data_IF_506993215762
#
_entry.id   IF_506993215762
#
_cell.length_a   1.000
_cell.length_b   1.000
_cell.length_c   1.000
_cell.angle_alpha   90.00
_cell.angle_beta   90.00
_cell.angle_gamma   90.00
#
_symmetry.space_group_name_H-M   'P 1'
#
loop_
_entity.id
_entity.type
_entity.pdbx_description
1 polymer ?
#
# COMPACT_ATOMS: atom_id res chain seq x y z
N UNK A 1 34.31 15.21 14.03
CA UNK A 1 33.35 15.21 12.84
C UNK A 1 32.50 16.20 13.00
N UNK A 2 32.12 16.85 13.16
CA UNK A 2 31.23 18.18 12.62
C UNK A 2 29.48 17.86 12.39
N UNK A 3 28.44 17.39 13.60
CA UNK A 3 27.30 17.45 13.11
C UNK A 3 26.65 18.49 12.75
N UNK A 4 26.14 18.87 11.51
CA UNK A 4 25.76 20.49 11.06
C UNK A 4 24.12 20.18 11.79
N UNK A 5 23.97 20.60 13.36
CA UNK A 5 22.28 20.61 13.77
C UNK A 5 21.39 21.80 12.74
N UNK A 6 20.91 21.29 11.82
CA UNK A 6 19.72 22.21 10.96
C UNK A 6 18.36 22.56 11.51
N UNK A 7 17.79 23.91 12.10
CA UNK A 7 16.99 24.00 12.57
C UNK A 7 15.99 24.61 11.36
N UNK A 8 14.72 23.48 11.56
CA UNK A 8 13.56 23.67 10.51
C UNK A 8 12.18 23.78 10.83
N UNK A 9 11.40 24.71 9.91
CA UNK A 9 10.13 24.83 10.01
C UNK A 9 9.33 24.11 9.09
N UNK A 10 8.03 23.72 9.64
CA UNK A 10 7.41 22.38 9.77
C UNK A 10 7.14 22.12 8.31
N UNK A 11 7.02 21.15 7.69
CA UNK A 11 6.29 20.50 6.65
C UNK A 11 5.97 19.01 6.95
N UNK A 12 5.44 17.64 7.29
CA UNK A 12 6.11 16.33 7.54
C UNK A 12 4.77 15.59 6.46
N UNK A 13 4.54 15.48 5.43
CA UNK A 13 4.20 14.37 4.59
C UNK A 13 4.02 12.79 4.87
N UNK A 14 3.98 11.53 4.97
CA UNK A 14 4.29 10.28 5.25
C UNK A 14 4.01 9.89 3.54
N UNK A 15 4.29 8.81 3.43
CA UNK A 15 4.42 7.93 1.56
C UNK A 15 4.74 6.60 2.29
N UNK A 16 3.34 5.77 1.59
CA UNK A 16 3.27 4.83 1.55
C UNK A 16 3.60 3.99 0.21
N UNK A 17 4.94 3.08 0.62
CA UNK A 17 5.89 2.72 -0.69
C UNK A 17 4.71 1.50 -1.12
N UNK A 18 3.63 1.73 -2.57
CA UNK A 18 3.00 0.89 -3.06
C UNK A 18 3.83 0.38 -4.25
N UNK A 19 4.12 -0.72 -4.90
CA UNK A 19 4.60 -1.29 -5.65
C UNK A 19 4.92 -0.60 -7.21
N UNK A 20 5.93 0.20 -7.95
CA UNK A 20 5.92 0.94 -8.63
C UNK A 20 6.32 -0.22 -10.13
N UNK A 21 5.03 0.02 -10.75
CA UNK A 21 4.75 0.31 -12.50
C UNK A 21 3.43 0.30 -12.68
N UNK A 22 3.16 1.59 -13.04
CA UNK A 22 2.23 2.20 -13.99
C UNK A 22 3.08 3.46 -14.55
N UNK A 23 3.61 3.61 -15.23
CA UNK A 23 3.34 4.97 -16.42
C UNK A 23 1.73 4.15 -17.29
N UNK A 24 1.16 5.22 -17.61
CA UNK A 24 0.06 4.75 -18.35
C UNK A 24 -1.51 4.51 -17.07
N UNK A 25 -2.11 5.74 -16.85
CA UNK A 25 -3.21 5.77 -16.77
C UNK A 25 -4.49 4.48 -17.82
N UNK A 26 -3.99 3.41 -18.16
CA UNK A 26 -4.92 2.87 -18.79
C UNK A 26 -6.38 2.73 -18.15
N UNK A 27 -6.62 2.71 -17.24
CA UNK A 27 -8.32 3.29 -16.79
C UNK A 27 -9.11 4.24 -17.51
N UNK A 28 -7.80 5.50 -17.34
CA UNK A 28 -8.98 6.70 -18.25
C UNK A 28 -8.63 6.56 -19.65
N UNK A 29 -7.83 5.72 -20.33
CA UNK A 29 -8.02 5.58 -21.73
C UNK A 29 -8.81 4.18 -21.93
N UNK A 30 -9.06 3.23 -20.92
CA UNK A 30 -10.19 2.18 -21.07
C UNK A 30 -11.56 2.86 -20.97
N UNK A 31 -11.64 3.64 -19.83
CA UNK A 31 -13.09 3.87 -19.45
C UNK A 31 -13.88 5.17 -20.79
N UNK A 32 -12.50 5.34 -21.57
CA UNK A 32 -12.97 6.58 -22.44
C UNK A 32 -12.79 5.78 -23.93
N UNK A 33 -12.10 4.46 -24.40
CA UNK A 33 -12.61 3.42 -25.29
C UNK A 33 -13.73 2.85 -24.80
N UNK A 34 -13.90 2.43 -23.38
CA UNK A 34 -15.40 1.63 -23.06
C UNK A 34 -16.68 2.45 -23.01
N UNK A 35 -16.50 3.93 -23.01
CA UNK A 35 -17.08 5.26 -23.05
C UNK A 35 -18.12 4.89 -24.58
N UNK A 36 -16.73 4.64 -25.53
CA UNK A 36 -17.24 4.13 -27.14
C UNK A 36 -17.92 2.98 -27.44
N UNK A 37 -17.94 2.11 -26.49
CA UNK A 37 -18.15 0.85 -26.75
C UNK A 37 -20.11 0.77 -25.71
N UNK A 38 -19.81 1.84 -24.86
CA UNK A 38 -21.69 2.10 -24.36
C UNK A 38 -22.27 3.15 -24.90
N UNK A 39 -21.78 3.71 -25.92
CA UNK A 39 -22.39 4.94 -26.52
C UNK A 39 -22.91 3.88 -27.79
N UNK A 40 -22.33 3.19 -27.98
CA UNK A 40 -22.85 2.10 -29.17
C UNK A 40 -24.15 0.99 -28.61
N UNK A 41 -24.02 1.03 -27.10
CA UNK A 41 -25.16 0.04 -26.55
C UNK A 41 -26.45 0.67 -25.97
N UNK A 42 -26.45 1.84 -26.53
CA UNK A 42 -28.19 2.36 -26.81
C UNK A 42 -28.72 1.61 -28.37
N UNK A 43 -28.81 0.67 -28.73
CA UNK A 43 -30.11 0.18 -29.59
C UNK A 43 -31.16 1.13 -29.95
N UNK A 44 -31.86 1.68 -28.69
CA UNK A 44 -32.86 2.22 -28.69
C UNK A 44 -32.78 3.78 -29.20
N UNK A 45 -31.82 4.45 -29.24
CA UNK A 45 -31.71 4.97 -29.54
C UNK A 45 -31.03 5.67 -31.21
N UNK A 46 -30.28 4.32 -31.64
CA UNK A 46 -29.79 4.25 -32.83
C UNK A 46 -31.23 3.88 -33.73
N UNK A 47 -31.91 2.74 -33.04
CA UNK A 47 -33.14 2.18 -34.11
C UNK A 47 -34.26 3.72 -34.00
N UNK A 48 -34.40 4.40 -33.04
CA UNK A 48 -35.43 5.57 -32.89
C UNK A 48 -34.89 6.76 -33.76
N UNK A 49 -33.37 6.73 -34.04
CA UNK A 49 -33.08 7.87 -35.02
C UNK A 49 -32.77 7.12 -36.29
N UNK A 50 -33.20 5.71 -36.62
CA UNK A 50 -33.33 5.38 -37.47
C UNK A 50 -34.84 5.31 -38.27
N UNK A 51 -35.88 5.04 -37.46
CA UNK A 51 -37.17 5.47 -37.32
C UNK A 51 -37.96 6.66 -37.86
N UNK A 52 -36.85 7.51 -37.57
CA UNK A 52 -37.37 9.16 -37.80
C UNK A 52 -36.72 9.41 -38.92
N UNK A 53 -35.11 8.93 -39.91
CA UNK A 53 -34.99 9.07 -40.74
C UNK A 53 -35.49 8.19 -41.62
N UNK A 54 -36.64 7.09 -41.54
CA UNK A 54 -37.06 6.31 -42.55
C UNK A 54 -38.71 7.15 -42.76
N UNK A 55 -38.90 7.51 -41.55
CA UNK A 55 -40.60 8.49 -41.73
C UNK A 55 -39.69 9.70 -42.45
N UNK A 56 -38.50 10.46 -42.43
CA UNK A 56 -38.11 11.58 -43.14
C UNK A 56 -37.91 11.35 -44.71
N UNK A 57 -37.82 10.30 -45.29
CA UNK A 57 -37.83 9.47 -46.57
C UNK A 57 -38.82 9.41 -47.28
N UNK A 58 -40.13 9.18 -45.92
CA UNK A 58 -41.54 8.63 -46.54
C UNK A 58 -42.06 9.62 -47.34
N UNK A 59 -41.98 10.59 -47.61
CA UNK A 59 -42.87 11.42 -49.00
C UNK A 59 -42.17 11.05 -50.10
N UNK A 60 -41.68 10.55 -50.52
CA UNK A 60 -41.11 10.30 -52.13
C UNK A 60 -40.56 9.16 -52.73
N UNK A 61 -40.51 8.32 -52.07
CA UNK A 61 -39.49 6.75 -52.24
C UNK A 61 -40.36 5.04 -52.15
N UNK A 62 -40.45 4.73 -53.37
CA UNK A 62 -40.78 3.25 -53.45
C UNK A 62 -41.17 2.37 -52.57
N UNK A 63 -41.68 1.71 -51.88
CA UNK A 63 -41.61 1.07 -50.49
C UNK A 63 -41.00 -0.31 -51.26
N UNK A 64 -40.69 -1.03 -51.90
CA UNK A 64 -39.56 -1.91 -52.17
C UNK A 64 -38.15 -1.57 -51.98
N UNK A 65 -37.88 -0.09 -52.87
CA UNK A 65 -36.20 0.58 -52.64
C UNK A 65 -36.02 0.91 -50.86
N UNK A 66 -37.25 1.25 -50.13
CA UNK A 66 -36.98 1.09 -48.46
C UNK A 66 -37.07 0.20 -48.04
N UNK A 67 -37.56 -1.25 -48.12
CA UNK A 67 -37.58 -2.57 -47.99
C UNK A 67 -36.08 -3.19 -48.09
N UNK A 68 -35.55 -2.87 -49.21
CA UNK A 68 -34.28 -2.91 -49.55
C UNK A 68 -33.11 -2.29 -48.62
N UNK A 69 -33.18 -1.18 -48.68
CA UNK A 69 -32.57 -0.34 -47.92
C UNK A 69 -32.29 -0.53 -46.49
N UNK A 70 -33.81 -0.99 -45.68
CA UNK A 70 -33.43 -1.48 -44.65
C UNK A 70 -32.83 -2.73 -44.05
N UNK A 71 -33.13 -3.64 -44.80
CA UNK A 71 -32.29 -4.86 -44.77
C UNK A 71 -31.03 -4.75 -45.23
N UNK A 72 -30.51 -3.86 -45.62
CA UNK A 72 -28.99 -3.99 -46.06
C UNK A 72 -28.12 -3.31 -44.59
N UNK A 73 -29.47 -1.69 -43.82
CA UNK A 73 -28.77 -1.59 -42.80
C UNK A 73 -28.77 -2.54 -41.90
N UNK A 74 -29.80 -3.32 -41.69
CA UNK A 74 -29.91 -4.62 -40.73
C UNK A 74 -28.53 -5.32 -41.00
N UNK A 75 -28.48 -5.74 -41.69
CA UNK A 75 -27.31 -6.69 -42.27
C UNK A 75 -26.10 -6.07 -42.17
N UNK A 76 -25.70 -5.03 -41.83
CA UNK A 76 -24.63 -4.28 -41.92
C UNK A 76 -24.19 -4.04 -39.88
N UNK A 77 -25.34 -3.82 -39.29
CA UNK A 77 -25.51 -4.00 -37.61
C UNK A 77 -25.48 -5.00 -37.16
N UNK A 78 -25.58 -5.86 -38.18
CA UNK A 78 -25.30 -7.61 -37.62
C UNK A 78 -23.48 -7.67 -37.65
N UNK A 79 -23.47 -7.53 -38.42
CA UNK A 79 -21.68 -7.68 -39.19
C UNK A 79 -20.95 -6.53 -37.86
N UNK A 80 -21.11 -5.79 -37.28
CA UNK A 80 -20.57 -4.42 -36.63
C UNK A 80 -20.30 -5.28 -35.09
N UNK A 81 -21.96 -5.45 -34.93
CA UNK A 81 -21.98 -6.90 -33.21
C UNK A 81 -21.38 -8.08 -33.87
N UNK A 82 -21.09 -8.64 -34.10
CA UNK A 82 -20.05 -9.79 -34.25
C UNK A 82 -18.87 -9.24 -34.49
N UNK A 83 -18.55 -8.16 -34.80
CA UNK A 83 -16.60 -7.66 -34.68
C UNK A 83 -16.59 -7.27 -33.17
N UNK A 84 -17.65 -6.54 -33.35
CA UNK A 84 -17.79 -6.02 -31.59
C UNK A 84 -17.29 -7.12 -30.30
N UNK A 85 -17.81 -8.48 -30.88
CA UNK A 85 -17.68 -9.57 -29.73
C UNK A 85 -16.92 -10.15 -30.27
N UNK A 86 -16.07 -10.39 -31.09
CA UNK A 86 -14.61 -11.23 -31.75
C UNK A 86 -13.66 -10.04 -30.75
N UNK A 87 -13.78 -8.89 -31.24
CA UNK A 87 -12.78 -7.76 -30.56
C UNK A 87 -12.55 -8.13 -29.08
N UNK A 88 -13.81 -7.86 -28.30
CA UNK A 88 -14.54 -8.02 -26.93
C UNK A 88 -13.56 -9.66 -26.50
N UNK A 89 -13.85 -10.69 -27.07
CA UNK A 89 -13.44 -12.38 -26.67
C UNK A 89 -11.77 -11.92 -26.78
N UNK A 90 -11.14 -11.43 -27.58
CA UNK A 90 -9.89 -11.28 -28.12
C UNK A 90 -9.37 -10.21 -26.93
N UNK A 91 -9.72 -9.60 -26.59
CA UNK A 91 -9.12 -8.69 -25.70
C UNK A 91 -9.17 -9.35 -24.11
N UNK A 92 -10.43 -10.05 -23.72
CA UNK A 92 -10.49 -10.83 -22.95
C UNK A 92 -9.16 -11.99 -22.59
N UNK A 93 -9.06 -12.77 -23.72
CA UNK A 93 -7.97 -13.48 -24.01
C UNK A 93 -6.79 -13.27 -23.98
N UNK A 94 -6.37 -11.80 -23.98
CA UNK A 94 -5.24 -11.20 -24.44
C UNK A 94 -4.68 -10.79 -22.82
N UNK A 95 -5.86 -10.19 -21.87
CA UNK A 95 -5.41 -9.65 -20.45
C UNK A 95 -5.71 -11.36 -19.93
N UNK A 96 -6.20 -11.98 -19.86
CA UNK A 96 -6.03 -13.58 -18.87
C UNK A 96 -4.65 -13.89 -19.46
N UNK A 97 -3.76 -13.64 -20.47
CA UNK A 97 -2.40 -14.08 -21.36
C UNK A 97 -1.62 -13.28 -20.36
N UNK A 98 -1.83 -12.39 -20.02
CA UNK A 98 -0.99 -11.22 -19.50
C UNK A 98 -0.90 -11.22 -17.98
N UNK A 99 -2.20 -11.55 -17.39
CA UNK A 99 -2.52 -11.52 -15.28
C UNK A 99 -1.62 -13.06 -15.91
N UNK A 100 -1.76 -14.44 -16.26
CA UNK A 100 -0.58 -15.31 -16.30
C UNK A 100 0.55 -14.98 -16.25
N UNK A 101 1.24 -14.01 -17.70
CA UNK A 101 2.08 -14.24 -17.61
C UNK A 101 3.25 -12.94 -16.67
N UNK A 102 2.26 -11.96 -16.23
CA UNK A 102 2.80 -11.62 -14.60
C UNK A 102 3.07 -12.61 -13.74
N UNK A 103 2.05 -13.75 -13.62
CA UNK A 103 2.39 -14.20 -12.41
C UNK A 103 2.91 -15.63 -12.44
N UNK A 104 3.82 -15.71 -13.76
CA UNK A 104 4.63 -16.29 -14.24
C UNK A 104 5.92 -15.83 -14.14
N UNK A 105 6.11 -14.55 -14.16
CA UNK A 105 7.23 -13.81 -14.29
C UNK A 105 8.09 -13.66 -12.87
N UNK A 106 8.64 -14.45 -12.20
CA UNK A 106 9.99 -14.83 -10.88
C UNK A 106 9.21 -13.72 -9.88
N UNK A 107 8.17 -13.74 -9.36
CA UNK A 107 7.99 -12.22 -8.75
C UNK A 107 7.66 -12.18 -7.58
N UNK A 108 7.30 -13.53 -7.12
CA UNK A 108 6.73 -14.12 -5.84
C UNK A 108 7.28 -14.98 -4.82
N UNK A 109 8.52 -14.81 -4.73
CA UNK A 109 9.24 -16.04 -4.14
C UNK A 109 9.81 -15.21 -2.80
N UNK A 110 9.51 -13.95 -2.77
CA UNK A 110 10.16 -12.88 -2.01
C UNK A 110 9.19 -12.53 -0.81
N UNK A 111 9.87 -12.62 0.56
CA UNK A 111 9.42 -12.15 1.36
C UNK A 111 10.40 -11.32 2.74
N UNK A 112 9.73 -10.74 3.09
CA UNK A 112 10.24 -9.61 3.90
C UNK A 112 10.92 -10.02 5.49
N UNK A 113 12.65 -10.10 5.02
CA UNK A 113 13.28 -10.02 6.30
C UNK A 113 13.55 -9.05 7.11
N UNK A 114 13.73 -8.19 7.07
CA UNK A 114 13.91 -6.54 7.63
C UNK A 114 13.27 -5.69 7.38
N UNK A 115 13.50 -4.33 8.60
CA UNK A 115 12.72 -3.39 8.17
C UNK A 115 13.29 -2.21 8.91
N UNK A 116 13.24 -1.06 8.57
CA UNK A 116 13.97 -0.06 8.96
C UNK A 116 12.89 1.23 8.93
N UNK A 117 13.07 2.45 9.81
CA UNK A 117 12.74 4.02 9.45
C UNK A 117 13.40 4.64 8.09
N UNK A 118 13.08 4.81 7.13
CA UNK A 118 13.73 5.78 6.30
C UNK A 118 13.17 6.69 6.37
N UNK A 119 13.96 8.30 5.81
CA UNK A 119 13.15 9.69 5.78
C UNK A 119 13.64 10.33 4.74
N UNK A 120 13.14 10.73 3.51
CA UNK A 120 13.24 11.19 2.75
C UNK A 120 12.05 12.40 2.16
N UNK A 121 13.02 13.56 2.13
CA UNK A 121 12.05 14.98 1.68
C UNK A 121 11.14 15.59 2.74
N UNK A 122 11.18 14.82 4.01
CA UNK A 122 9.99 15.14 5.23
C UNK A 122 9.31 14.08 5.34
N UNK A 123 9.26 13.05 4.42
CA UNK A 123 8.81 11.52 5.02
C UNK A 123 8.93 11.15 5.49
N UNK A 124 8.42 9.82 6.47
CA UNK A 124 8.81 9.05 7.19
C UNK A 124 8.25 7.75 6.25
N UNK A 125 9.22 7.08 5.93
CA UNK A 125 8.59 5.50 5.53
C UNK A 125 8.69 4.23 6.02
N UNK A 126 8.09 3.20 6.19
CA UNK A 126 8.88 2.21 6.40
C UNK A 126 9.52 1.70 4.85
N UNK A 127 10.92 1.23 5.63
CA UNK A 127 11.87 0.48 3.83
C UNK A 127 11.45 -1.07 4.22
N UNK A 128 11.62 -1.53 3.59
CA UNK A 128 11.84 -3.11 3.52
C UNK A 128 13.07 -4.11 3.07
N UNK A 129 13.49 -4.73 3.64
CA UNK A 129 14.48 -5.67 3.15
C UNK A 129 13.80 -7.13 2.84
N UNK A 130 14.07 -7.72 1.52
CA UNK A 130 13.35 -8.41 0.74
C UNK A 130 14.31 -9.77 0.14
N UNK A 131 14.19 -10.70 0.84
CA UNK A 131 15.09 -11.93 -0.05
C UNK A 131 14.06 -13.11 -0.51
N UNK A 132 14.77 -14.26 -0.82
CA UNK A 132 14.66 -15.37 -1.63
C UNK A 132 13.51 -16.23 -0.94
N UNK A 133 12.28 -16.96 -0.74
CA UNK A 133 12.28 -18.14 0.83
C UNK A 133 12.45 -19.15 0.12
N UNK A 134 13.09 -19.83 0.79
CA UNK A 134 13.29 -21.49 0.79
C UNK A 134 12.30 -22.46 1.94
N UNK A 135 12.62 -23.40 1.33
CA UNK A 135 11.84 -24.29 2.46
C UNK A 135 11.77 -24.41 3.46
N UNK A 136 11.01 -25.07 4.75
CA UNK A 136 10.72 -24.38 5.76
C UNK A 136 11.06 -23.27 6.44
N UNK A 137 9.88 -22.25 5.62
CA UNK A 137 10.79 -21.06 6.13
C UNK A 137 11.96 -19.91 6.00
N UNK A 138 12.79 -20.73 5.48
CA UNK A 138 14.30 -20.56 5.70
C UNK A 138 13.99 -18.88 4.48
N UNK A 139 15.38 -18.55 5.00
CA UNK A 139 15.82 -17.39 3.61
C UNK A 139 17.43 -17.66 3.18
N UNK A 140 17.28 -16.90 1.50
CA UNK A 140 18.33 -17.01 1.07
C UNK A 140 19.03 -15.95 0.62
N UNK A 141 20.20 -15.87 1.79
CA UNK A 141 20.93 -14.41 2.84
C UNK A 141 21.36 -14.34 1.17
N UNK A 142 21.69 -14.44 0.13
CA UNK A 142 22.84 -14.06 -0.67
C UNK A 142 21.59 -12.97 -1.60
N UNK A 143 20.32 -13.25 -1.25
CA UNK A 143 19.33 -12.63 -2.27
C UNK A 143 18.97 -11.34 -1.62
N UNK A 144 18.97 -11.09 -0.47
CA UNK A 144 18.48 -9.91 0.30
C UNK A 144 18.90 -8.25 -0.45
N UNK A 145 17.75 -8.14 -0.65
CA UNK A 145 17.94 -6.90 -0.83
C UNK A 145 16.80 -5.95 -0.27
N UNK A 146 17.60 -4.43 -0.31
CA UNK A 146 17.05 -3.51 0.22
C UNK A 146 15.76 -2.79 -0.98
N UNK A 147 14.54 -2.96 -0.50
CA UNK A 147 13.78 -2.28 -1.81
C UNK A 147 13.84 -0.38 -1.55
N UNK A 148 14.20 0.03 -2.49
CA UNK A 148 14.28 1.07 -3.01
C UNK A 148 13.13 1.69 -1.76
N UNK A 149 12.93 3.22 -1.55
CA UNK A 149 11.90 4.16 -1.79
C UNK A 149 11.73 4.45 -2.62
N UNK A 150 10.43 4.77 -3.62
CA UNK A 150 10.35 5.52 -4.57
C UNK A 150 10.08 7.25 -4.18
N UNK A 151 10.84 8.37 -4.54
CA UNK A 151 10.82 9.12 -4.44
C UNK A 151 9.39 9.58 -5.35
N UNK A 152 8.29 10.09 -5.33
CA UNK A 152 6.98 10.06 -5.91
C UNK A 152 7.68 11.94 -5.93
N UNK A 153 7.41 11.99 -7.29
CA UNK A 153 6.85 13.66 -7.93
C UNK A 153 5.66 14.03 -7.32
N UNK A 154 5.83 14.57 -6.50
CA UNK A 154 4.83 15.64 -5.26
C UNK A 154 3.26 15.87 -6.12
N UNK A 155 4.02 16.22 -7.63
CA UNK A 155 2.38 16.11 -8.29
C UNK A 155 1.38 14.90 -8.50
N UNK A 156 1.60 13.74 -8.16
CA UNK A 156 0.74 12.97 -7.96
C UNK A 156 0.24 12.30 -6.93
N UNK A 157 0.77 12.33 -5.87
CA UNK A 157 -0.12 11.99 -4.72
C UNK A 157 -0.95 12.37 -3.64
N UNK A 158 -2.08 11.81 -3.42
CA UNK A 158 -3.23 12.12 -3.08
C UNK A 158 -3.01 11.79 -1.01
N UNK A 159 -3.07 12.66 0.11
CA UNK A 159 -3.43 12.43 0.52
C UNK A 159 -4.70 12.19 1.24
N UNK A 160 -4.30 10.94 2.31
CA UNK A 160 -5.22 10.31 2.81
C UNK A 160 -5.19 8.76 1.93
N UNK A 161 -4.53 8.92 0.98
CA UNK A 161 -4.64 7.48 0.00
C UNK A 161 -3.40 7.01 -0.01
N UNK A 162 -2.12 8.08 -0.93
CA UNK A 162 -1.13 7.15 -0.49
C UNK A 162 0.38 8.11 0.72
N UNK A 163 -0.31 8.72 1.54
CA UNK A 163 0.09 9.25 2.92
C UNK A 163 -1.42 9.64 3.49
N UNK A 164 -0.39 9.66 4.91
CA UNK A 164 -0.92 10.47 6.50
C UNK A 164 -0.22 11.88 6.60
N UNK A 165 -0.77 12.74 6.60
CA UNK A 165 -0.50 14.22 7.00
C UNK A 165 -0.68 14.29 8.46
N UNK A 166 0.49 14.57 9.28
CA UNK A 166 0.48 14.68 10.63
C UNK A 166 -0.24 15.78 11.27
N UNK A 167 -1.21 16.12 11.62
CA UNK A 167 -1.59 17.10 12.22
C UNK A 167 -1.67 17.17 13.51
N UNK A 168 -2.35 18.13 14.80
CA UNK A 168 -2.31 18.11 16.23
C UNK A 168 -2.87 16.71 16.62
N UNK A 169 -4.03 16.63 16.01
CA UNK A 169 -5.79 15.49 16.54
C UNK A 169 -5.03 14.24 15.73
N UNK A 170 -4.32 14.57 14.41
CA UNK A 170 -3.94 13.31 13.62
C UNK A 170 -2.52 12.93 13.74
N UNK A 171 -1.87 12.53 14.74
CA UNK A 171 -0.50 12.00 15.01
C UNK A 171 -0.58 10.89 16.13
N UNK A 172 -1.56 10.35 16.96
CA UNK A 172 -0.93 8.94 17.52
C UNK A 172 -1.04 7.73 16.57
N UNK A 173 0.49 7.35 17.53
CA UNK A 173 0.41 5.91 17.23
C UNK A 173 0.33 4.96 18.22
N UNK A 174 -0.03 3.45 17.82
CA UNK A 174 -0.51 2.55 18.22
C UNK A 174 0.93 1.79 18.70
N UNK A 175 0.92 1.13 19.54
CA UNK A 175 2.37 0.73 20.23
C UNK A 175 2.04 -1.09 20.19
N UNK A 176 2.04 -1.61 19.08
CA UNK A 176 1.59 -3.40 19.79
C UNK A 176 2.35 -3.93 18.85
N UNK A 177 1.94 -5.40 18.61
CA UNK A 177 2.78 -6.28 17.27
C UNK A 177 1.63 -6.63 16.84
N UNK A 178 1.63 -6.81 15.82
CA UNK A 178 0.99 -7.21 14.25
C UNK A 178 1.70 -8.62 14.11
N UNK A 179 0.98 -9.57 13.76
CA UNK A 179 1.26 -11.37 13.45
C UNK A 179 0.60 -11.44 12.16
N UNK A 180 1.05 -11.90 11.56
CA UNK A 180 0.46 -12.77 10.41
C UNK A 180 -0.40 -13.98 11.02
N UNK A 181 -1.39 -14.13 10.12
CA UNK A 181 -1.94 -16.05 10.90
C UNK A 181 -0.65 -16.85 10.47
N UNK A 182 -1.08 -18.06 11.30
CA UNK A 182 -0.19 -19.12 11.61
C UNK A 182 -0.12 -19.75 9.94
N UNK A 183 0.77 -20.29 9.51
CA UNK A 183 0.85 -21.27 8.39
C UNK A 183 1.38 -20.22 7.09
N UNK A 184 1.49 -18.92 7.24
CA UNK A 184 1.69 -17.35 6.80
C UNK A 184 3.20 -17.14 6.76
N UNK A 185 3.81 -16.26 6.01
CA UNK A 185 5.17 -15.56 6.25
C UNK A 185 4.54 -14.09 5.25
N UNK A 186 5.33 -13.15 6.06
CA UNK A 186 5.25 -12.03 6.18
C UNK A 186 6.02 -11.20 4.98
N UNK A 187 4.77 -10.88 3.79
CA UNK A 187 4.96 -10.36 2.69
C UNK A 187 4.85 -8.66 2.46
N UNK A 188 4.31 -8.19 3.27
CA UNK A 188 3.89 -6.50 3.06
C UNK A 188 3.59 -6.14 4.51
N UNK A 189 3.87 -5.05 4.36
CA UNK A 189 3.80 -3.97 5.85
C UNK A 189 3.61 -2.69 4.99
N UNK A 190 2.52 -2.45 6.07
CA UNK A 190 2.10 -0.35 5.21
C UNK A 190 1.60 0.04 6.87
N UNK A 191 1.89 1.37 6.63
CA UNK A 191 1.23 2.21 7.60
C UNK A 191 -0.53 2.16 7.44
N UNK A 192 -1.20 2.40 8.10
CA UNK A 192 -3.05 2.97 8.16
C UNK A 192 -3.25 3.72 8.51
N UNK A 193 -4.56 4.99 8.69
CA UNK A 193 -4.96 6.11 9.08
C UNK A 193 -6.19 5.46 9.70
N UNK A 194 -6.46 5.30 11.36
CA UNK A 194 -8.18 4.69 11.44
C UNK A 194 -8.19 5.04 12.94
N UNK A 195 -9.87 5.56 12.64
CA UNK A 195 -9.99 6.13 14.22
C UNK A 195 -9.13 6.81 14.67
N UNK A 196 -8.06 7.96 14.62
CA UNK A 196 -7.09 8.51 14.75
C UNK A 196 -6.05 8.17 15.27
N UNK A 197 -5.93 6.91 14.78
CA UNK A 197 -4.33 5.90 15.34
C UNK A 197 -3.74 5.65 13.77
N UNK A 198 -2.62 5.66 14.02
CA UNK A 198 -1.40 5.61 13.07
C UNK A 198 -1.55 3.82 13.28
N UNK A 199 -1.59 3.01 12.95
CA UNK A 199 -1.39 1.76 12.67
C UNK A 199 -0.49 0.88 12.04
N UNK A 200 0.39 -0.19 12.42
CA UNK A 200 1.00 -0.98 11.31
C UNK A 200 -0.36 -2.27 10.79
N UNK A 201 -0.30 -2.24 9.34
CA UNK A 201 -1.23 -3.35 8.70
C UNK A 201 -0.03 -3.88 7.94
N UNK A 202 0.06 -5.54 8.19
CA UNK A 202 0.88 -6.57 7.51
C UNK A 202 0.14 -7.78 6.95
N UNK A 203 1.05 -8.24 5.87
CA UNK A 203 0.41 -8.66 4.91
C UNK A 203 0.71 -10.44 4.76
N UNK A 204 -0.11 -11.35 5.30
CA UNK A 204 0.36 -12.62 5.50
C UNK A 204 0.23 -12.89 4.12
N UNK A 205 0.88 -14.26 3.57
CA UNK A 205 0.64 -14.68 2.76
C UNK A 205 1.08 -16.38 3.32
N UNK A 206 0.35 -17.24 2.47
CA UNK A 206 0.47 -18.88 2.91
C UNK A 206 1.69 -19.13 1.59
N UNK A 207 2.08 -20.48 2.03
CA UNK A 207 3.58 -20.35 1.12
C UNK A 207 3.66 -22.55 1.45
N UNK A 208 4.37 -23.04 0.16
CA UNK A 208 4.22 -24.27 0.51
C UNK A 208 5.66 -24.16 1.25
N UNK A 209 5.50 -25.51 2.47
CA UNK A 209 6.75 -25.63 3.31
C UNK A 209 7.72 -26.31 2.63
N UNK A 210 7.53 -27.36 1.93
CA UNK A 210 8.52 -28.00 1.26
C UNK A 210 8.88 -28.01 0.04
N UNK A 211 8.65 -26.90 -0.88
CA UNK A 211 9.03 -26.02 -2.03
C UNK A 211 10.13 -24.94 -1.70
N UNK A 212 9.33 -23.97 -0.39
CA UNK A 212 9.52 -22.60 -0.09
C UNK A 212 8.83 -21.81 -1.15
N UNK A 213 7.79 -21.75 -1.79
CA UNK A 213 6.90 -21.03 -2.61
C UNK A 213 6.00 -20.04 -1.97
N UNK A 214 5.46 -19.08 -2.51
CA UNK A 214 4.31 -18.50 -1.98
C UNK A 214 3.29 -18.96 -3.03
N UNK A 215 2.05 -18.92 -2.26
CA UNK A 215 0.75 -19.29 -2.24
C UNK A 215 -0.03 -17.67 -2.66
N UNK A 216 0.00 -17.53 -4.16
CA UNK A 216 0.21 -15.77 -4.27
C UNK A 216 -1.36 -15.43 -4.23
N UNK A 217 -2.18 -16.11 -4.25
CA UNK A 217 -3.65 -15.70 -4.21
C UNK A 217 -3.71 -16.18 -2.88
N UNK A 218 -3.28 -16.58 -2.10
CA UNK A 218 -3.48 -17.23 -0.72
C UNK A 218 -2.92 -16.08 0.30
N UNK A 219 -3.37 -14.69 0.33
CA UNK A 219 -2.52 -13.78 1.49
C UNK A 219 -4.12 -12.92 2.17
N UNK A 220 -4.03 -12.32 3.38
CA UNK A 220 -4.62 -11.78 3.80
C UNK A 220 -3.71 -10.48 4.45
N UNK A 221 -4.74 -9.43 4.98
CA UNK A 221 -4.10 -8.11 5.84
C UNK A 221 -4.41 -8.48 6.77
N UNK A 222 -3.56 -8.33 7.83
CA UNK A 222 -3.93 -8.20 9.61
C UNK A 222 -3.27 -6.89 9.99
N UNK A 223 -4.48 -6.67 10.91
CA UNK A 223 -4.36 -5.24 12.38
C UNK A 223 -5.36 -5.42 13.28
N UNK A 224 -4.37 -4.74 14.42
CA UNK A 224 -5.34 -4.46 15.22
C UNK A 224 -6.74 -3.54 14.96
N UNK A 225 -7.68 -4.24 15.65
CA UNK A 225 -9.28 -3.20 15.03
C UNK A 225 -9.56 -2.42 16.57
N UNK A 226 -9.23 -2.47 17.44
CA UNK A 226 -9.12 -2.10 18.94
C UNK A 226 -9.09 -0.43 19.12
N UNK A 227 -10.62 -0.06 19.30
CA UNK A 227 -10.70 1.55 18.88
C UNK A 227 -9.85 2.40 19.94
N UNK A 228 -9.21 3.85 19.72
CA UNK A 228 -8.33 4.27 20.37
C UNK A 228 -8.95 4.76 21.69
N UNK A 229 -10.51 4.68 22.36
CA UNK A 229 -10.96 5.05 23.31
C UNK A 229 -10.58 3.36 24.56
N UNK A 230 -10.48 2.70 23.65
CA UNK A 230 -10.19 1.13 24.25
C UNK A 230 -8.55 1.25 24.91
N UNK A 231 -7.62 1.74 23.97
CA UNK A 231 -5.98 1.89 24.28
C UNK A 231 -5.95 2.96 25.71
N UNK A 232 -4.92 2.17 26.33
CA UNK A 232 -4.19 3.04 26.96
C UNK A 232 -2.96 4.20 26.59
N UNK A 233 -3.50 4.94 26.97
CA UNK A 233 -2.63 6.40 26.50
C UNK A 233 -1.12 5.76 26.97
N UNK A 234 0.16 6.20 26.37
CA UNK A 234 1.27 6.20 27.15
C UNK A 234 1.63 7.65 26.93
N UNK A 235 1.43 8.30 28.00
CA UNK A 235 2.06 9.97 28.78
C UNK A 235 2.86 9.46 28.55
N UNK A 236 4.38 11.00 27.89
CA UNK A 236 5.86 11.06 28.02
C UNK A 236 5.45 12.52 28.79
N UNK A 237 6.07 12.14 29.86
CA UNK A 237 6.30 13.15 31.30
C UNK A 237 7.02 13.63 31.40
N UNK A 238 8.27 13.23 30.88
CA UNK A 238 10.06 14.05 30.65
C UNK A 238 10.14 14.20 28.96
N UNK A 239 9.81 15.33 28.22
CA UNK A 239 10.16 15.73 27.19
C UNK A 239 11.59 16.43 27.46
N UNK A 240 12.13 16.35 28.03
CA UNK A 240 13.59 16.91 28.36
C UNK A 240 14.67 16.15 26.81
N UNK A 241 14.98 16.28 26.33
CA UNK A 241 15.96 16.16 24.71
C UNK A 241 17.42 15.49 25.78
N UNK A 242 17.12 13.75 25.51
CA UNK A 242 18.03 12.86 26.02
C UNK A 242 19.55 13.50 25.50
N UNK A 243 20.14 13.48 26.76
CA UNK A 243 22.05 14.09 26.45
C UNK A 243 22.31 12.67 25.48
N UNK A 244 23.35 12.62 24.75
CA UNK A 244 24.38 12.11 24.06
C UNK A 244 24.90 10.51 24.89
N UNK A 245 24.33 10.24 25.98
CA UNK A 245 24.97 9.34 26.63
C UNK A 245 24.13 8.17 26.38
N UNK A 246 25.63 7.45 26.43
CA UNK A 246 25.27 5.47 26.08
C UNK A 246 24.86 4.53 26.84
N UNK A 247 23.54 5.20 27.19
CA UNK A 247 22.54 4.27 28.36
C UNK A 247 21.69 3.70 27.47
N UNK A 248 21.52 2.71 28.22
CA UNK A 248 20.49 1.56 27.60
C UNK A 248 19.28 1.96 27.13
N UNK A 249 18.65 1.75 26.33
CA UNK A 249 16.71 2.15 26.56
C UNK A 249 16.20 0.95 26.34
N UNK A 250 15.66 0.64 27.31
CA UNK A 250 14.66 -0.71 27.73
C UNK A 250 13.27 -0.80 26.99
N UNK A 251 12.65 -1.45 26.60
CA UNK A 251 11.20 -1.15 26.02
C UNK A 251 10.37 -1.06 27.44
N UNK A 252 9.63 0.09 27.36
CA UNK A 252 8.82 0.39 28.06
C UNK A 252 7.26 0.26 28.30
N UNK A 253 6.62 0.17 27.16
CA UNK A 253 5.58 0.02 26.67
C UNK A 253 5.33 -1.33 26.83
N UNK A 254 3.83 -1.91 26.35
CA UNK A 254 2.85 -2.95 26.76
C UNK A 254 2.27 -2.66 25.62
N UNK A 255 1.49 -4.29 25.24
CA UNK A 255 0.51 -4.23 24.25
C UNK A 255 -0.71 -3.29 24.73
N UNK A 256 -1.41 -3.14 23.54
CA UNK A 256 -2.87 -2.22 23.67
C UNK A 256 -2.50 -0.67 23.87
N UNK A 257 -1.24 -0.26 24.06
CA UNK A 257 -0.82 0.77 24.16
C UNK A 257 -1.16 1.48 23.06
N UNK A 258 -1.12 3.30 23.08
CA UNK A 258 -0.94 4.12 21.93
C UNK A 258 -0.21 5.63 22.43
N UNK A 259 0.40 6.01 21.57
CA UNK A 259 1.36 7.52 22.04
C UNK A 259 0.94 8.66 21.14
N UNK A 260 1.33 9.63 21.42
CA UNK A 260 1.00 10.92 20.11
C UNK A 260 2.06 11.59 20.61
N UNK A 261 2.65 12.05 19.24
CA UNK A 261 3.91 12.74 18.87
C UNK A 261 3.61 14.34 19.35
N UNK A 262 4.60 14.82 20.17
CA UNK A 262 4.22 16.54 21.06
C UNK A 262 5.70 17.03 20.56
N UNK A 263 5.82 17.96 20.97
CA UNK A 263 7.08 18.99 21.16
C UNK A 263 7.67 18.93 22.46
N UNK A 264 9.15 18.81 22.09
CA UNK A 264 9.67 19.51 23.71
C UNK A 264 9.19 20.40 24.84
N UNK A 265 10.19 20.66 25.53
CA UNK A 265 9.55 21.25 26.46
C UNK A 265 10.00 22.73 25.55
N UNK A 266 9.19 24.04 26.29
CA UNK A 266 9.23 25.52 25.78
C UNK A 266 10.73 25.80 26.26
N UNK A 267 11.04 25.43 27.87
CA UNK A 267 12.11 25.73 28.42
C UNK A 267 13.40 25.58 28.02
N UNK A 268 13.15 23.79 27.31
CA UNK A 268 14.07 23.12 26.81
C UNK A 268 14.64 23.74 25.31
N UNK A 269 14.20 24.09 24.25
CA UNK A 269 14.34 24.46 23.10
C UNK A 269 13.16 25.57 22.54
N UNK A 270 12.21 25.85 23.37
CA UNK A 270 10.91 26.50 22.56
C UNK A 270 10.22 25.65 21.82
N UNK A 271 10.37 24.47 22.36
CA UNK A 271 9.14 23.21 21.60
C UNK A 271 9.24 23.17 20.32
N UNK A 272 10.22 23.01 19.83
CA UNK A 272 11.15 23.03 18.62
C UNK A 272 10.95 21.46 18.11
N UNK A 273 11.72 20.99 19.12
CA UNK A 273 11.77 18.91 18.85
C UNK A 273 9.92 18.03 18.79
N UNK A 274 10.51 17.48 17.64
CA UNK A 274 9.24 16.71 17.91
C UNK A 274 9.81 15.41 18.36
N UNK A 275 8.85 15.30 19.79
CA UNK A 275 9.03 13.48 20.23
C UNK A 275 8.05 12.95 20.38
N UNK A 276 8.57 11.09 20.27
CA UNK A 276 9.51 11.04 20.76
C UNK A 276 10.20 11.09 19.03
N UNK A 277 11.65 10.49 19.62
CA UNK A 277 12.39 10.82 18.41
C UNK A 277 12.36 9.35 17.19
N UNK A 278 12.65 8.91 16.38
CA UNK A 278 12.59 8.19 15.66
C UNK A 278 13.88 7.58 15.40
N UNK A 279 13.26 6.13 16.11
CA UNK A 279 14.79 5.41 15.37
C UNK A 279 14.75 4.62 13.98
N UNK A 280 15.96 5.34 13.67
CA UNK A 280 16.31 4.62 11.98
C UNK A 280 16.67 3.60 11.93
N UNK A 281 17.46 3.14 13.10
CA UNK A 281 18.44 1.69 12.96
C UNK A 281 17.50 0.96 12.18
N UNK A 282 18.10 -0.05 10.90
CA UNK A 282 17.83 -1.46 10.68
C UNK A 282 17.65 -2.24 11.28
N UNK A 283 16.63 -3.46 11.33
CA UNK A 283 16.70 -4.51 12.06
C UNK A 283 16.30 -5.44 11.01
N UNK A 284 17.06 -7.06 10.81
CA UNK A 284 16.75 -7.63 9.87
C UNK A 284 17.36 -9.20 10.64
N UNK A 285 16.36 -10.03 10.36
CA UNK A 285 16.52 -11.25 10.57
C UNK A 285 17.98 -12.06 10.27
N UNK A 286 18.87 -12.01 11.17
CA UNK A 286 20.23 -12.29 11.26
C UNK A 286 20.70 -13.88 11.61
N UNK A 287 20.16 -14.16 12.10
CA UNK A 287 20.26 -15.64 13.34
C UNK A 287 19.02 -16.23 13.99
N UNK A 288 18.55 -17.14 13.29
CA UNK A 288 18.44 -17.82 12.30
C UNK A 288 17.77 -16.39 11.32
N UNK A 289 18.37 -17.33 9.82
CA UNK A 289 17.71 -16.47 8.27
C UNK A 289 16.22 -17.29 7.87
N UNK A 290 15.63 -16.92 9.21
CA UNK A 290 14.01 -17.16 8.87
C UNK A 290 13.15 -16.25 8.37
N UNK A 291 12.61 -16.72 7.65
CA UNK A 291 11.24 -15.99 7.35
C UNK A 291 10.64 -14.97 8.62
N UNK A 292 10.03 -14.03 8.38
CA UNK A 292 9.39 -13.23 9.75
C UNK A 292 7.77 -13.69 9.50
N UNK A 293 6.66 -13.59 10.76
CA UNK A 293 5.83 -13.68 11.49
C UNK A 293 4.96 -12.34 11.03
N UNK A 294 5.66 -11.10 12.09
CA UNK A 294 5.12 -9.73 12.30
C UNK A 294 5.99 -8.82 12.41
N UNK A 295 5.83 -7.45 12.54
CA UNK A 295 6.26 -6.33 12.83
C UNK A 295 5.68 -6.37 14.10
N UNK A 296 5.63 -5.24 15.07
CA UNK A 296 5.67 -4.53 16.22
C UNK A 296 6.47 -3.01 15.57
N UNK A 297 5.81 -1.76 16.81
CA UNK A 297 5.94 -0.43 16.88
C UNK A 297 6.04 -0.40 18.43
N UNK A 298 7.08 -0.02 19.17
CA UNK A 298 6.99 0.35 20.70
C UNK A 298 8.09 1.43 20.75
N UNK A 299 7.92 1.64 22.45
CA UNK A 299 8.89 3.23 22.54
C UNK A 299 9.73 2.58 23.50
N UNK A 300 10.83 2.95 23.15
CA UNK A 300 12.23 2.72 24.13
C UNK A 300 12.71 3.98 24.79
N UNK A 301 13.35 4.21 25.77
CA UNK A 301 13.61 5.33 26.49
C UNK A 301 14.68 5.10 28.15
N UNK A 302 15.89 5.71 27.70
CA UNK A 302 16.21 5.30 28.97
C UNK A 302 15.60 5.68 30.70
N UNK A 303 14.40 6.29 30.90
CA UNK A 303 13.62 6.32 32.18
C UNK A 303 12.23 6.24 31.17
N UNK A 304 11.43 5.44 32.65
CA UNK A 304 10.07 5.90 32.32
C UNK A 304 9.63 7.36 32.12
N UNK A 305 8.58 6.83 30.71
CA UNK A 305 7.99 7.96 30.48
C UNK A 305 8.63 9.51 29.82
N UNK A 306 10.34 9.32 29.59
CA UNK A 306 10.95 10.11 28.82
C UNK A 306 10.65 10.28 27.48
N UNK A 307 11.17 11.12 27.02
CA UNK A 307 11.03 11.27 25.63
C UNK A 307 11.26 10.22 24.39
N UNK A 308 12.62 9.37 24.19
CA UNK A 308 12.48 8.24 24.32
C UNK A 308 12.71 8.12 22.75
N UNK A 309 12.35 6.93 21.87
CA UNK A 309 12.73 6.70 20.52
C UNK A 309 11.30 5.64 20.47
N UNK A 310 10.48 6.41 19.49
CA UNK A 310 9.47 4.95 18.70
C UNK A 310 10.80 4.48 17.60
N UNK A 311 10.31 3.15 17.92
CA UNK A 311 11.49 2.34 17.00
C UNK A 311 10.17 0.79 16.78
N UNK A 312 10.82 0.03 15.69
CA UNK A 312 10.35 -1.44 15.11
C UNK A 312 10.80 -2.49 15.66
N UNK A 313 10.33 -3.56 15.72
CA UNK A 313 10.81 -4.78 16.03
C UNK A 313 10.01 -5.62 14.75
N UNK A 314 10.52 -6.65 14.81
CA UNK A 314 10.46 -7.81 13.91
C UNK A 314 9.98 -9.12 14.64
N UNK A 315 9.01 -9.88 14.19
CA UNK A 315 8.59 -11.38 14.86
C UNK A 315 9.66 -12.03 14.11
N UNK A 316 10.00 -13.45 14.43
CA UNK A 316 10.30 -14.34 13.50
C UNK A 316 9.23 -15.61 13.71
N UNK A 317 9.51 -16.19 12.35
CA UNK A 317 8.42 -17.19 12.12
C UNK A 317 8.80 -18.68 12.96
N UNK A 318 7.41 -18.72 13.95
CA UNK A 318 7.52 -19.82 14.63
C UNK A 318 7.15 -21.21 14.30
N UNK A 319 8.03 -22.53 14.56
CA UNK A 319 7.90 -23.61 13.71
C UNK A 319 6.85 -24.10 14.58
N UNK A 320 6.46 -23.93 15.89
CA UNK A 320 5.48 -24.67 17.24
C UNK A 320 3.78 -24.31 17.02
#
# INVERSE_FOLDING_TARGET
MRLTLDKLPFLFIFIIVRDVKSEINTGQFLEAGLGVLTSLSNPLEFTKSLFEFANFIGSSVEEDDMKSALNNIYNKLEDISNNIKSFKDEVFKKLETIEILIETKDRISKVITGIRFKKVRNILYLQIEQAKLLPLAGIDSKTRSWVPVDDPVLTSIRVGVDHHQLSWDHRSFELDDVEVAKNTVLTGVKFTFDQGLIRLEVRGTQFDYEDGKLITNKYSWHRHKTSKNQLKYFELEHLDIPEENSIRHPVLTDKQQYMSLTTSNMNDDLGQTILPFVDLREITSSNPDVSLSGIGLFHKSHKKNAAGFLALKILTYNFN
#
